data_IF_559624242936
#
_entry.id   IF_559624242936
#
_cell.length_a   1.000
_cell.length_b   1.000
_cell.length_c   1.000
_cell.angle_alpha   90.00
_cell.angle_beta   90.00
_cell.angle_gamma   90.00
#
_symmetry.space_group_name_H-M   'P 1'
#
loop_
_entity.id
_entity.type
_entity.pdbx_description
1 polymer ?
#
# COMPACT_ATOMS: atom_id res chain seq x y z
N UNK A 1 -5.30 11.61 -45.32
CA UNK A 1 -5.24 10.70 -44.20
C UNK A 1 -4.96 11.64 -43.05
N UNK A 2 -5.89 11.49 -42.34
CA UNK A 2 -5.53 12.31 -40.50
C UNK A 2 -3.86 11.48 -39.64
N UNK A 3 -3.49 12.20 -39.02
CA UNK A 3 -2.17 11.34 -38.80
C UNK A 3 -3.09 11.05 -37.14
N UNK A 4 -2.64 9.55 -36.56
CA UNK A 4 -3.56 9.20 -35.74
C UNK A 4 -2.46 9.87 -34.21
N UNK A 5 -3.31 11.00 -34.07
CA UNK A 5 -2.36 11.28 -32.89
C UNK A 5 -2.57 10.24 -31.62
N UNK A 6 -1.56 9.90 -31.26
CA UNK A 6 -1.49 8.78 -30.23
C UNK A 6 -2.11 8.95 -29.22
N UNK A 7 -3.08 9.02 -28.59
CA UNK A 7 -3.86 9.59 -27.50
C UNK A 7 -3.27 8.47 -26.59
N UNK A 8 -2.09 8.44 -26.29
CA UNK A 8 -2.06 7.85 -24.77
C UNK A 8 -3.03 8.32 -23.86
N UNK A 9 -3.44 6.34 -23.78
CA UNK A 9 -4.26 6.18 -22.41
C UNK A 9 -3.78 7.13 -21.35
N UNK A 10 -4.40 7.64 -20.37
CA UNK A 10 -3.32 8.32 -19.19
C UNK A 10 -2.91 6.75 -18.40
N UNK A 11 -1.48 6.75 -18.42
CA UNK A 11 -1.16 5.82 -17.81
C UNK A 11 -2.26 5.33 -16.58
N UNK A 12 -2.45 3.99 -16.82
CA UNK A 12 -3.47 3.28 -15.73
C UNK A 12 -2.58 3.33 -14.53
N UNK A 13 -3.33 4.13 -13.71
CA UNK A 13 -2.75 4.03 -12.10
C UNK A 13 -3.50 3.05 -11.78
N UNK A 14 -2.80 1.95 -11.18
CA UNK A 14 -3.82 1.06 -10.35
C UNK A 14 -3.09 1.41 -8.63
N UNK A 15 -4.15 1.53 -8.27
CA UNK A 15 -4.13 1.56 -6.66
C UNK A 15 -4.35 0.08 -5.53
N UNK A 16 -3.68 -0.51 -5.04
CA UNK A 16 -4.14 -1.65 -4.04
C UNK A 16 -4.17 -0.97 -2.49
N UNK A 17 -5.61 -1.47 -2.02
CA UNK A 17 -5.75 -1.75 -0.66
C UNK A 17 -5.48 -2.87 0.01
N UNK A 18 -4.81 -2.94 0.82
CA UNK A 18 -4.79 -4.44 1.27
C UNK A 18 -5.24 -3.72 3.45
N UNK A 19 -6.21 -5.35 3.40
CA UNK A 19 -6.13 -5.12 4.68
C UNK A 19 -6.24 -6.47 5.64
N UNK A 20 -5.45 -6.43 6.63
CA UNK A 20 -5.00 -7.82 7.57
C UNK A 20 -5.66 -7.72 8.87
N UNK A 21 -5.97 -8.58 9.37
CA UNK A 21 -6.49 -8.74 10.59
C UNK A 21 -5.25 -9.23 11.38
N UNK A 22 -5.05 -8.60 12.42
CA UNK A 22 -3.75 -8.76 13.27
C UNK A 22 -3.93 -9.81 14.16
N UNK A 23 -3.40 -10.66 14.83
CA UNK A 23 -3.55 -11.02 16.12
C UNK A 23 -3.93 -10.30 17.15
N UNK A 24 -4.71 -10.34 17.72
CA UNK A 24 -4.96 -9.55 19.28
C UNK A 24 -3.98 -9.11 20.29
N UNK A 25 -3.54 -7.71 20.29
CA UNK A 25 -2.97 -7.75 21.18
C UNK A 25 -1.29 -7.59 20.63
N UNK A 26 -1.25 -7.68 19.42
CA UNK A 26 -0.18 -8.14 18.33
C UNK A 26 0.24 -6.75 17.42
N UNK A 27 -0.79 -5.86 17.64
CA UNK A 27 -0.91 -4.38 16.29
C UNK A 27 0.63 -3.95 16.66
N UNK A 28 0.93 -3.32 17.95
CA UNK A 28 2.51 -2.48 18.11
C UNK A 28 3.68 -3.04 17.49
N UNK A 29 3.76 -4.80 17.78
CA UNK A 29 4.75 -5.48 16.83
C UNK A 29 4.68 -5.30 16.04
N UNK A 30 3.31 -5.73 14.94
CA UNK A 30 2.94 -5.66 13.25
C UNK A 30 3.84 -4.13 13.09
N UNK A 31 3.05 -3.23 13.79
CA UNK A 31 4.32 -1.96 13.19
C UNK A 31 4.73 -1.76 13.56
N UNK A 32 5.78 -2.21 14.31
CA UNK A 32 7.40 -2.28 14.37
C UNK A 32 8.13 -2.64 12.94
N UNK A 33 7.89 -4.22 13.03
CA UNK A 33 7.98 -5.12 11.70
C UNK A 33 7.77 -3.97 10.43
N UNK A 34 6.69 -3.55 10.35
CA UNK A 34 6.15 -2.57 8.90
C UNK A 34 6.44 -1.86 9.09
N UNK A 35 7.01 -0.72 9.88
CA UNK A 35 8.01 0.22 9.60
C UNK A 35 9.22 -0.03 9.40
N UNK A 36 10.27 -1.17 10.10
CA UNK A 36 11.46 -1.26 9.76
C UNK A 36 11.78 -2.19 9.02
N UNK A 37 11.17 -3.34 8.49
CA UNK A 37 11.32 -3.89 7.22
C UNK A 37 10.75 -3.86 6.37
N UNK A 38 9.26 -3.58 6.53
CA UNK A 38 8.41 -4.17 5.36
C UNK A 38 8.12 -2.97 4.49
N UNK A 39 7.63 -1.92 5.01
CA UNK A 39 8.03 -0.67 4.26
C UNK A 39 9.20 -0.19 3.24
N UNK A 40 10.16 -0.37 3.83
CA UNK A 40 11.77 -0.29 3.25
C UNK A 40 11.96 -0.77 2.12
N UNK A 41 11.81 -2.58 2.34
CA UNK A 41 11.59 -3.53 1.76
C UNK A 41 10.48 -2.91 0.15
N UNK A 42 9.55 -2.82 0.53
CA UNK A 42 8.61 -2.05 -0.41
C UNK A 42 9.16 -1.14 -1.68
N UNK A 43 9.65 0.15 -0.89
CA UNK A 43 10.09 1.38 -1.08
C UNK A 43 11.86 0.79 -2.10
N UNK A 44 12.29 -0.47 -2.01
CA UNK A 44 13.58 -0.57 -2.52
C UNK A 44 12.77 -1.68 -3.76
N UNK A 45 11.58 -2.03 -3.75
CA UNK A 45 10.92 -2.95 -4.57
C UNK A 45 10.15 -1.85 -5.86
N UNK A 46 10.14 -0.28 -5.76
CA UNK A 46 9.20 0.19 -6.46
C UNK A 46 7.83 0.73 -5.93
N UNK A 47 7.22 0.00 -4.88
CA UNK A 47 6.39 0.03 -4.03
C UNK A 47 5.64 0.91 -3.34
N UNK A 48 5.10 2.22 -3.71
CA UNK A 48 4.70 2.52 -3.27
C UNK A 48 3.60 2.59 -2.14
N UNK A 49 4.09 3.13 -0.87
CA UNK A 49 3.12 2.94 0.36
C UNK A 49 2.37 4.09 0.22
N UNK A 50 0.77 4.55 -0.24
CA UNK A 50 0.41 5.92 -0.36
C UNK A 50 0.10 6.09 1.32
N UNK A 51 -0.66 5.40 1.68
CA UNK A 51 -1.32 5.31 3.38
C UNK A 51 -0.83 3.81 4.02
N UNK A 52 -1.29 4.05 5.62
CA UNK A 52 -1.18 2.91 6.27
C UNK A 52 -1.88 3.59 7.88
N UNK A 53 -3.21 2.78 8.13
CA UNK A 53 -4.27 2.77 9.37
C UNK A 53 -4.09 1.99 10.15
N UNK A 54 -4.66 2.34 11.13
CA UNK A 54 -5.05 0.90 12.37
C UNK A 54 -6.26 1.18 12.44
N UNK A 55 -7.28 0.78 12.92
CA UNK A 55 -8.26 0.92 13.32
C UNK A 55 -8.70 1.13 14.89
N UNK A 56 -9.74 1.60 15.57
CA UNK A 56 -9.65 2.22 16.84
C UNK A 56 -10.47 1.08 17.41
N UNK A 57 -11.55 0.28 16.91
CA UNK A 57 -12.16 -0.42 17.91
C UNK A 57 -11.88 -2.10 17.22
N UNK A 58 -11.37 -2.05 16.35
CA UNK A 58 -11.28 -3.90 15.87
C UNK A 58 -9.64 -3.31 15.83
N UNK A 59 -8.94 -5.18 15.34
CA UNK A 59 -7.52 -5.32 15.54
C UNK A 59 -7.22 -5.25 13.74
N UNK A 60 -7.74 -4.50 13.06
CA UNK A 60 -7.11 -4.26 11.63
C UNK A 60 -6.39 -3.24 11.24
N UNK A 61 -5.05 -3.82 10.25
CA UNK A 61 -4.34 -2.76 9.92
C UNK A 61 -4.59 -3.00 8.07
N UNK A 62 -4.53 -1.71 8.17
CA UNK A 62 -4.71 -0.83 6.23
C UNK A 62 -3.88 -0.21 5.95
#
# INVERSE_FOLDING_TARGET
MKPYESILEPELMIFQLRQYDIHPGKMLAWIEVFETHIRPLHQRLGMVIHGTWQTLDTNTFI
#
